data_IF_449070540471
#
_entry.id   IF_449070540471
#
_cell.length_a   1.000
_cell.length_b   1.000
_cell.length_c   1.000
_cell.angle_alpha   90.00
_cell.angle_beta   90.00
_cell.angle_gamma   90.00
#
_symmetry.space_group_name_H-M   'P 1'
#
loop_
_entity.id
_entity.type
_entity.pdbx_description
1 polymer ?
#
# COMPACT_ATOMS: atom_id res chain seq x y z
N UNK A 1 19.61 2.24 4.91
CA UNK A 1 18.46 2.19 4.74
C UNK A 1 17.75 2.36 3.74
N UNK A 2 17.23 0.75 3.37
CA UNK A 2 16.49 1.18 1.91
C UNK A 2 15.10 1.20 2.26
N UNK A 3 14.50 2.62 1.59
CA UNK A 3 13.13 2.59 1.84
C UNK A 3 11.93 1.84 1.60
N UNK A 4 11.04 1.24 2.15
CA UNK A 4 10.20 0.01 2.10
C UNK A 4 9.38 0.28 0.66
N UNK A 5 9.20 -0.25 -0.15
CA UNK A 5 8.34 -0.51 -1.45
C UNK A 5 6.80 0.38 -1.24
N UNK A 6 6.25 1.24 -1.72
CA UNK A 6 5.50 1.78 -1.72
C UNK A 6 4.39 1.41 -3.09
N UNK A 7 3.35 1.08 -3.02
CA UNK A 7 2.01 0.80 -4.27
C UNK A 7 0.84 1.71 -3.89
N UNK A 8 0.49 2.45 -5.29
CA UNK A 8 -0.44 3.01 -5.51
C UNK A 8 -1.23 1.85 -5.80
N UNK A 9 -2.28 2.32 -4.80
CA UNK A 9 -3.70 0.84 -5.03
C UNK A 9 -4.59 1.45 -6.26
N UNK A 10 -5.22 1.25 -7.30
CA UNK A 10 -6.37 1.44 -8.20
C UNK A 10 -8.18 2.17 -7.54
N UNK A 11 -7.89 1.92 -5.53
CA UNK A 11 -8.79 3.21 -5.38
C UNK A 11 -8.44 4.59 -4.82
N UNK A 12 -6.50 4.69 -5.45
CA UNK A 12 -6.38 5.92 -5.31
C UNK A 12 -5.73 6.32 -3.93
N UNK A 13 -5.58 5.13 -2.95
CA UNK A 13 -4.71 4.68 -1.99
C UNK A 13 -3.67 4.69 -2.19
N UNK A 14 -2.43 4.51 -0.91
CA UNK A 14 -0.96 4.13 -0.92
C UNK A 14 -0.54 3.30 0.07
N UNK A 15 -0.12 2.47 0.17
CA UNK A 15 0.52 1.49 1.05
C UNK A 15 1.99 1.16 0.97
N UNK A 16 2.88 0.90 2.13
CA UNK A 16 4.01 0.61 2.27
C UNK A 16 3.79 -1.23 1.48
N UNK A 17 5.03 -1.67 1.87
CA UNK A 17 5.37 -3.39 1.67
C UNK A 17 4.50 -4.00 3.14
N UNK A 18 5.24 -3.40 4.21
CA UNK A 18 4.60 -3.51 5.40
C UNK A 18 3.28 -3.76 5.76
N UNK A 19 2.27 -2.45 4.85
CA UNK A 19 1.12 -2.13 5.54
C UNK A 19 0.48 -3.58 4.56
N UNK A 20 0.84 -3.77 3.13
CA UNK A 20 0.49 -4.85 2.32
C UNK A 20 0.47 -6.08 3.61
N UNK A 21 1.93 -6.30 4.12
CA UNK A 21 2.14 -7.60 4.38
C UNK A 21 1.13 -8.02 5.99
N UNK A 22 0.86 -6.58 6.73
CA UNK A 22 0.02 -6.73 7.85
C UNK A 22 -1.34 -7.11 7.59
N UNK A 23 -1.88 -6.31 6.42
CA UNK A 23 -3.14 -6.76 6.07
C UNK A 23 -3.52 -8.28 5.24
N UNK A 24 -2.03 -8.48 4.78
CA UNK A 24 -2.39 -9.95 4.19
C UNK A 24 -2.31 -11.30 5.80
N UNK A 25 -1.20 -10.70 6.65
CA UNK A 25 -1.20 -11.32 7.72
C UNK A 25 -2.21 -11.51 8.85
N UNK A 26 -3.44 -10.51 8.97
CA UNK A 26 -4.30 -10.45 9.67
C UNK A 26 -5.56 -10.70 8.59
N UNK A 27 -5.28 -11.15 7.53
CA UNK A 27 -6.41 -11.47 6.79
C UNK A 27 -7.38 -10.77 6.92
N UNK A 28 -7.19 -9.32 6.84
CA UNK A 28 -8.25 -8.48 6.04
C UNK A 28 -8.32 -8.48 4.77
N UNK A 29 -7.38 -8.96 4.23
CA UNK A 29 -6.67 -8.93 2.52
C UNK A 29 -6.78 -10.44 1.81
N UNK A 30 -6.70 -10.78 1.14
CA UNK A 30 -6.40 -12.07 0.21
C UNK A 30 -6.17 -11.95 -0.80
N UNK A 31 -4.44 -12.96 -0.70
CA UNK A 31 -3.29 -12.79 -1.77
C UNK A 31 -4.49 -13.34 -3.21
N UNK A 32 -4.50 -13.17 -4.10
CA UNK A 32 -4.91 -13.12 -5.64
C UNK A 32 -3.84 -13.54 -6.54
N UNK A 33 -2.92 -12.51 -6.92
CA UNK A 33 -1.75 -12.67 -8.20
C UNK A 33 -0.17 -11.71 -7.65
N UNK A 34 0.38 -12.10 -8.33
CA UNK A 34 1.80 -11.57 -8.18
C UNK A 34 2.41 -11.85 -8.84
N UNK A 35 2.32 -10.57 -9.92
CA UNK A 35 3.54 -10.36 -10.77
C UNK A 35 4.93 -10.03 -10.86
N UNK A 36 5.55 -10.61 -10.76
CA UNK A 36 6.91 -10.61 -9.96
C UNK A 36 8.15 -9.84 -11.09
N UNK A 37 8.02 -9.67 -11.83
CA UNK A 37 8.97 -8.53 -13.44
C UNK A 37 8.73 -6.96 -13.04
N UNK A 38 7.35 -6.92 -12.41
CA UNK A 38 6.65 -5.72 -12.32
C UNK A 38 6.94 -4.62 -11.36
N UNK A 39 6.39 -5.99 -10.39
CA UNK A 39 6.27 -5.89 -8.45
C UNK A 39 4.70 -5.78 -8.61
N UNK A 40 4.13 -5.93 -9.60
CA UNK A 40 2.93 -5.58 -9.07
C UNK A 40 1.72 -6.99 -8.76
N UNK A 41 1.19 -6.21 -7.53
CA UNK A 41 0.11 -7.36 -6.69
C UNK A 41 -1.74 -6.96 -7.16
N UNK A 42 -2.07 -7.94 -7.20
CA UNK A 42 -3.74 -7.99 -6.71
C UNK A 42 -4.21 -8.77 -5.83
N UNK A 43 -5.05 -7.95 -4.92
CA UNK A 43 -5.45 -8.67 -3.49
C UNK A 43 -6.69 -8.94 -3.77
N UNK A 44 -7.45 -9.53 -3.08
CA UNK A 44 -8.81 -9.49 -2.58
C UNK A 44 -9.12 -8.52 -1.30
N UNK A 45 -9.67 -7.64 -1.26
CA UNK A 45 -10.09 -6.52 0.03
C UNK A 45 -11.83 -7.12 0.03
N UNK A 46 -12.24 -6.13 0.73
CA UNK A 46 -13.84 -6.22 1.69
C UNK A 46 -14.70 -6.75 0.76
N UNK A 47 -15.92 -7.14 0.74
CA UNK A 47 -16.90 -7.67 -0.37
C UNK A 47 -16.77 -8.13 -1.20
N UNK A 48 -15.35 -9.27 -1.47
CA UNK A 48 -15.17 -9.45 -2.42
C UNK A 48 -14.52 -8.74 -3.77
N UNK A 49 -14.51 -7.46 -3.38
CA UNK A 49 -13.39 -6.34 -4.73
C UNK A 49 -12.18 -7.14 -4.73
N UNK A 50 -11.55 -6.26 -5.83
CA UNK A 50 -10.20 -6.33 -6.23
C UNK A 50 -9.35 -5.38 -6.58
N UNK A 51 -8.03 -5.65 -5.81
CA UNK A 51 -7.60 -4.23 -5.58
C UNK A 51 -5.92 -4.89 -6.24
N UNK A 52 -6.23 -3.87 -7.37
CA UNK A 52 -4.46 -3.76 -7.94
C UNK A 52 -3.64 -3.16 -7.55
N UNK A 53 -2.33 -3.04 -7.03
CA UNK A 53 -1.26 -2.51 -6.51
C UNK A 53 0.00 -2.81 -7.33
N UNK A 54 0.25 -1.55 -7.94
CA UNK A 54 1.33 -0.67 -8.40
C UNK A 54 2.57 -0.43 -7.39
N UNK A 55 3.87 -0.48 -7.83
CA UNK A 55 4.93 -0.17 -7.16
C UNK A 55 5.04 1.32 -7.82
N UNK A 56 5.46 2.16 -6.90
CA UNK A 56 5.64 3.80 -6.75
C UNK A 56 6.46 4.17 -6.18
N UNK A 57 7.06 5.59 -6.19
CA UNK A 57 8.23 6.02 -5.80
C UNK A 57 7.62 6.81 -4.90
N UNK A 58 8.76 7.59 -3.76
CA UNK A 58 7.83 8.21 -2.66
C UNK A 58 7.70 9.49 -2.98
N UNK A 59 8.78 9.95 -4.49
CA UNK A 59 8.84 11.54 -4.94
C UNK A 59 6.92 11.76 -5.48
N UNK A 60 6.82 10.05 -5.73
CA UNK A 60 5.48 10.99 -7.04
C UNK A 60 4.35 10.77 -5.97
N UNK A 61 4.41 10.60 -4.77
CA UNK A 61 3.37 10.66 -3.62
C UNK A 61 2.71 12.00 -3.83
N UNK A 62 1.34 12.39 -3.71
CA UNK A 62 0.84 13.41 -3.50
C UNK A 62 1.20 14.24 -2.33
N UNK A 63 0.94 15.43 -1.85
CA UNK A 63 1.22 16.31 -0.95
C UNK A 63 0.58 15.97 0.27
N UNK A 64 -0.68 15.68 -0.15
CA UNK A 64 -1.85 14.79 0.72
C UNK A 64 -1.43 13.38 1.25
N UNK A 65 -0.39 12.96 1.20
CA UNK A 65 0.30 11.52 1.51
C UNK A 65 1.73 11.42 2.08
N UNK A 66 1.57 11.40 2.95
CA UNK A 66 3.28 11.30 4.07
C UNK A 66 3.62 10.02 4.15
N UNK A 67 5.17 9.30 3.55
CA UNK A 67 5.66 8.38 4.30
C UNK A 67 6.21 8.84 5.79
N UNK A 68 5.60 8.18 6.68
CA UNK A 68 5.84 8.57 8.01
C UNK A 68 6.82 7.24 8.76
N UNK A 69 7.95 7.12 9.60
CA UNK A 69 8.45 6.06 10.47
C UNK A 69 8.54 6.57 11.71
N UNK A 70 9.00 5.53 12.12
CA UNK A 70 9.38 5.08 13.43
C UNK A 70 11.18 4.64 13.68
N UNK A 71 11.72 4.68 12.63
CA UNK A 71 12.70 3.98 12.68
C UNK A 71 13.17 2.22 12.61
N UNK A 72 11.91 2.13 12.48
CA UNK A 72 11.66 0.37 12.45
C UNK A 72 11.19 0.15 11.60
N UNK A 73 10.20 0.79 10.81
CA UNK A 73 8.96 0.77 10.06
C UNK A 73 8.36 2.16 9.21
N UNK A 74 7.79 2.03 8.02
CA UNK A 74 7.47 3.06 7.36
C UNK A 74 5.91 2.55 6.92
N UNK A 75 5.26 3.97 7.06
CA UNK A 75 3.81 3.41 6.78
C UNK A 75 2.97 4.65 6.40
N UNK A 76 2.25 4.48 5.12
CA UNK A 76 1.42 5.58 4.47
C UNK A 76 0.65 6.57 5.60
N UNK A 77 0.33 7.97 5.61
CA UNK A 77 -0.57 8.46 6.45
C UNK A 77 -1.38 9.34 4.70
N UNK A 78 -2.58 9.13 4.59
CA UNK A 78 -3.54 9.93 3.67
C UNK A 78 -4.12 10.94 4.46
N UNK A 79 -3.72 12.49 4.74
CA UNK A 79 -4.86 13.27 5.32
C UNK A 79 -6.18 13.69 4.58
N UNK A 80 -5.93 12.76 3.62
CA UNK A 80 -7.40 13.19 2.93
C UNK A 80 -8.75 12.40 3.85
N UNK A 81 -8.10 11.07 4.77
CA UNK A 81 -8.77 10.79 5.55
C UNK A 81 -9.33 11.15 6.82
N UNK A 82 -8.28 12.45 7.14
CA UNK A 82 -9.06 13.11 8.37
C UNK A 82 -9.70 14.16 8.62
N UNK A 83 -10.76 13.89 7.46
CA UNK A 83 -11.76 14.94 7.72
C UNK A 83 -12.88 13.83 8.23
N UNK A 84 -13.36 13.99 9.49
CA UNK A 84 -14.81 12.77 9.93
C UNK A 84 -16.28 13.36 9.68
#
# INVERSE_FOLDING_TARGET
>A
MTVDPIYEGSNGRYYTDWQIDRKLTNGTWTPCLHETETGRRLVGIDDGELLLLVPTEATALPTCVELRSDGTTAWIVDSRRSIP
#
